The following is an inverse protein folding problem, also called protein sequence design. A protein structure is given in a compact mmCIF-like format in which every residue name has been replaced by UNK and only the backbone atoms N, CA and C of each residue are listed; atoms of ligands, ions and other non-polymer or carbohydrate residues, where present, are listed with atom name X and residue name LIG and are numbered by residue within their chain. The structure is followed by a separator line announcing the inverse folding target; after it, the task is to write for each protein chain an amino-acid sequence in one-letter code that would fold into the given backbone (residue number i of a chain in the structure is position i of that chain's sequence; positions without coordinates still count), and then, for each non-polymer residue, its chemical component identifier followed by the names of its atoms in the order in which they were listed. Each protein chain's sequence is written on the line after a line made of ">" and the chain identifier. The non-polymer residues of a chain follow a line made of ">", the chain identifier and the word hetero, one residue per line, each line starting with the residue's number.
data_IF_649983607715
#
_entry.id   IF_649983607715
#
_cell.length_a   1.000
_cell.length_b   1.000
_cell.length_c   1.000
_cell.angle_alpha   90.00
_cell.angle_beta   90.00
_cell.angle_gamma   90.00
#
_symmetry.space_group_name_H-M   'P 1'
#
loop_
_entity.id
_entity.type
_entity.pdbx_description
1 polymer ?
#
# COMPACT_ATOMS: atom_id res chain seq x y z
N UNK A 1 -6.61 -6.24 17.04
CA UNK A 1 -7.06 -6.12 15.44
C UNK A 1 -6.09 -6.52 14.66
N UNK A 2 -5.40 -7.59 14.34
CA UNK A 2 -4.27 -8.07 13.54
C UNK A 2 -4.37 -7.27 11.79
N UNK A 3 -3.70 -7.56 10.80
CA UNK A 3 -3.77 -7.17 9.71
C UNK A 3 -4.50 -8.44 8.82
N UNK A 4 -4.47 -9.59 9.31
CA UNK A 4 -5.00 -10.82 9.04
C UNK A 4 -6.59 -10.50 8.29
N UNK A 5 -7.11 -9.64 9.47
CA UNK A 5 -8.60 -10.13 9.76
C UNK A 5 -9.23 -8.74 7.94
N UNK A 6 -8.52 -8.08 7.43
CA UNK A 6 -8.33 -7.16 6.94
C UNK A 6 -9.32 -7.73 5.38
N UNK A 7 -10.23 -7.30 4.70
CA UNK A 7 -10.58 -7.32 3.34
C UNK A 7 -10.45 -6.96 2.11
N UNK A 8 -10.39 -5.30 2.85
CA UNK A 8 -10.32 -4.34 1.59
C UNK A 8 -9.20 -3.79 1.34
N UNK A 9 -8.41 -3.61 0.21
CA UNK A 9 -7.18 -2.82 0.35
C UNK A 9 -7.32 -1.76 -0.90
N UNK A 10 -6.67 -0.44 -0.52
CA UNK A 10 -6.77 0.79 -1.25
C UNK A 10 -5.15 0.98 -1.81
N UNK A 11 -5.33 0.63 -3.07
CA UNK A 11 -3.83 0.48 -3.68
C UNK A 11 -2.99 1.93 -4.31
N UNK A 12 -2.55 2.72 -3.61
CA UNK A 12 -2.24 3.80 -3.90
C UNK A 12 -1.05 4.19 -4.98
N UNK A 13 -1.46 4.84 -5.86
CA UNK A 13 -0.49 4.87 -7.25
C UNK A 13 -0.10 6.56 -7.53
N UNK A 14 0.90 7.14 -7.41
CA UNK A 14 1.29 8.22 -7.61
C UNK A 14 0.90 8.27 -9.29
N UNK A 15 0.59 9.57 -9.71
CA UNK A 15 -0.01 10.25 -10.98
C UNK A 15 1.41 10.82 -11.63
N UNK A 16 2.30 11.75 -10.37
CA UNK A 16 3.32 12.23 -10.62
C UNK A 16 4.53 11.78 -11.78
N UNK A 17 4.89 12.45 -12.85
CA UNK A 17 6.57 11.73 -13.89
C UNK A 17 7.25 11.31 -12.78
N UNK A 18 7.21 10.09 -12.62
CA UNK A 18 9.15 9.37 -11.93
C UNK A 18 8.28 9.05 -10.59
N UNK A 19 6.66 9.16 -10.27
CA UNK A 19 5.99 8.33 -9.04
C UNK A 19 5.61 7.10 -9.93
N UNK A 20 5.36 7.21 -10.77
CA UNK A 20 3.93 6.24 -11.18
C UNK A 20 4.26 4.91 -11.44
N UNK A 21 4.87 3.96 -9.98
CA UNK A 21 4.66 2.77 -10.41
C UNK A 21 3.78 1.47 -10.58
N UNK A 22 3.13 1.84 -11.66
CA UNK A 22 2.01 0.95 -12.07
C UNK A 22 1.89 -0.44 -11.82
N UNK A 23 3.07 -1.13 -12.51
CA UNK A 23 3.50 -2.28 -12.84
C UNK A 23 3.33 -2.93 -11.17
N UNK A 24 4.20 -2.13 -10.53
CA UNK A 24 3.64 -2.24 -9.27
C UNK A 24 2.81 -2.65 -8.65
N UNK A 25 2.15 -1.77 -8.79
CA UNK A 25 0.75 -1.66 -7.65
C UNK A 25 -0.29 -2.84 -7.96
N UNK A 26 -0.19 -3.17 -9.65
CA UNK A 26 -0.69 -4.00 -10.38
C UNK A 26 -0.17 -5.62 -9.70
N UNK A 27 1.01 -5.51 -9.41
CA UNK A 27 1.50 -6.97 -8.79
C UNK A 27 0.75 -6.58 -7.58
N UNK A 28 0.74 -5.89 -6.61
CA UNK A 28 0.24 -5.83 -5.03
C UNK A 28 -1.30 -6.58 -5.35
N UNK A 29 -1.89 -6.08 -6.17
CA UNK A 29 -3.21 -6.20 -7.00
C UNK A 29 -3.81 -7.78 -6.64
N UNK A 30 -3.14 -8.44 -7.73
CA UNK A 30 -2.89 -9.96 -8.19
C UNK A 30 -2.48 -10.65 -6.86
N UNK A 31 -1.50 -10.02 -6.09
CA UNK A 31 -1.09 -11.02 -4.83
C UNK A 31 -2.52 -10.82 -3.82
N UNK A 32 -2.81 -9.64 -3.68
CA UNK A 32 -4.25 -9.81 -2.82
C UNK A 32 -5.04 -10.55 -3.01
N UNK A 33 -5.60 -10.39 -5.02
CA UNK A 33 -6.42 -11.34 -5.08
C UNK A 33 -6.19 -13.08 -5.29
N UNK A 34 -5.22 -13.46 -5.41
CA UNK A 34 -4.45 -14.65 -5.23
C UNK A 34 -4.77 -14.89 -3.56
N UNK A 35 -4.70 -14.38 -2.56
CA UNK A 35 -4.69 -14.68 -0.91
C UNK A 35 -6.75 -14.21 -0.81
N UNK A 36 -7.40 -14.04 -1.77
CA UNK A 36 -8.78 -14.04 -1.45
C UNK A 36 -9.14 -12.85 -1.44
N UNK A 37 -8.37 -11.55 -1.35
CA UNK A 37 -8.71 -10.13 -0.35
C UNK A 37 -9.16 -9.14 -1.76
N UNK A 38 -9.87 -8.29 -1.46
CA UNK A 38 -9.83 -6.95 -2.22
C UNK A 38 -9.11 -6.38 -2.21
N UNK A 39 -8.18 -5.92 -3.83
CA UNK A 39 -7.50 -4.38 -4.13
C UNK A 39 -8.08 -3.50 -4.87
N UNK A 40 -8.03 -2.17 -4.66
CA UNK A 40 -8.58 -1.06 -5.08
C UNK A 40 -7.60 -0.70 -5.84
N UNK A 41 -6.95 -0.20 -7.01
CA UNK A 41 -6.28 1.01 -7.62
C UNK A 41 -7.02 2.37 -7.32
N UNK A 42 -5.64 3.23 -6.43
CA UNK A 42 -6.60 3.96 -6.94
C UNK A 42 -4.96 5.89 -7.17
N UNK A 43 -5.20 6.18 -8.09
CA UNK A 43 -4.49 7.12 -9.12
C UNK A 43 -4.30 8.51 -8.56
N UNK A 44 -3.30 9.07 -7.89
CA UNK A 44 -3.95 10.39 -7.67
C UNK A 44 -2.47 11.22 -7.43
N UNK A 45 -2.39 12.62 -7.88
CA UNK A 45 -1.32 13.46 -7.42
C UNK A 45 -0.91 13.59 -5.86
N UNK A 46 -1.88 13.85 -5.59
CA UNK A 46 -1.21 14.34 -4.34
C UNK A 46 -2.21 13.05 -3.42
N UNK A 47 -1.46 13.10 -2.22
CA UNK A 47 -1.87 11.70 -1.02
C UNK A 47 -2.39 12.61 0.54
N UNK A 48 -3.01 12.48 0.62
CA UNK A 48 -3.18 13.49 1.97
C UNK A 48 -4.88 13.03 2.91
N UNK A 49 -4.30 13.16 4.18
CA UNK A 49 -5.85 12.08 4.92
C UNK A 49 -7.14 12.74 4.60
N UNK A 50 -7.34 13.82 3.93
CA UNK A 50 -8.38 14.30 3.61
C UNK A 50 -9.02 14.10 1.82
N UNK A 51 -8.00 13.59 1.61
CA UNK A 51 -8.23 12.85 0.30
C UNK A 51 -8.08 11.20 0.11
N UNK A 52 -7.63 10.83 1.24
CA UNK A 52 -8.17 8.85 0.77
C UNK A 52 -8.81 8.80 2.21
N UNK A 53 -9.12 9.31 3.59
CA UNK A 53 -9.64 8.69 4.82
C UNK A 53 -10.87 7.81 4.62
N UNK A 54 -11.74 9.02 3.52
CA UNK A 54 -13.05 8.59 3.20
C UNK A 54 -13.32 7.31 2.73
N UNK A 55 -12.27 6.46 1.90
CA UNK A 55 -12.71 5.54 0.77
C UNK A 55 -12.78 4.26 1.78
N UNK A 56 -13.80 3.60 1.29
CA UNK A 56 -14.40 2.48 2.44
C UNK A 56 -13.44 1.25 2.15
N UNK A 57 -12.26 1.29 2.70
CA UNK A 57 -11.22 0.44 2.68
C UNK A 57 -10.40 0.47 4.02
N UNK A 58 -9.77 -1.00 4.59
CA UNK A 58 -9.30 -1.49 5.62
C UNK A 58 -7.79 -1.23 5.92
N UNK A 59 -7.03 -1.15 5.05
CA UNK A 59 -5.70 -0.78 5.09
C UNK A 59 -5.40 -0.12 3.45
N UNK A 60 -4.28 0.65 3.48
CA UNK A 60 -3.45 1.42 2.06
C UNK A 60 -2.29 0.91 2.10
N UNK A 61 -2.25 0.76 0.65
CA UNK A 61 -0.56 -0.18 0.14
C UNK A 61 0.01 0.98 -0.69
N UNK A 62 0.63 1.71 0.30
CA UNK A 62 1.23 2.62 -0.47
C UNK A 62 2.39 2.08 -1.88
N UNK A 63 2.25 2.44 -3.02
CA UNK A 63 2.85 2.61 -4.21
C UNK A 63 3.50 3.77 -5.16
N UNK A 64 3.66 4.68 -4.52
CA UNK A 64 3.58 5.89 -4.73
C UNK A 64 4.68 6.36 -4.19
N UNK A 65 5.22 7.40 -3.56
CA UNK A 65 6.59 8.43 -3.34
C UNK A 65 7.06 7.42 -1.72
N UNK A 66 7.84 6.70 -1.81
CA UNK A 66 8.38 5.70 -0.57
C UNK A 66 8.11 6.53 0.95
N UNK A 67 8.34 7.53 0.35
CA UNK A 67 8.70 8.93 1.88
C UNK A 67 6.76 8.86 2.73
N UNK A 68 6.01 8.75 1.80
CA UNK A 68 4.74 8.83 2.54
C UNK A 68 4.36 7.98 3.80
N UNK A 69 4.59 6.61 3.05
CA UNK A 69 4.25 5.69 4.34
C UNK A 69 5.16 5.82 5.33
N UNK A 70 6.29 6.29 5.41
CA UNK A 70 7.50 6.70 6.71
C UNK A 70 7.35 7.52 7.41
N UNK A 71 6.84 8.57 6.62
CA UNK A 71 7.01 10.30 7.25
C UNK A 71 5.92 10.91 7.77
N UNK A 72 4.38 10.07 7.28
CA UNK A 72 3.22 10.43 7.37
C UNK A 72 2.54 9.80 7.65
N UNK A 73 2.54 8.49 8.29
CA UNK A 73 2.11 7.48 8.30
C UNK A 73 1.23 7.88 9.70
N UNK A 74 1.48 8.18 10.56
CA UNK A 74 0.57 9.22 12.00
C UNK A 74 -0.14 10.32 11.19
N UNK A 75 -0.15 10.26 10.34
CA UNK A 75 -1.82 11.63 10.04
C UNK A 75 -2.54 10.97 9.43
N UNK A 76 -2.86 9.72 9.26
CA UNK A 76 -3.95 8.57 8.71
C UNK A 76 -4.91 7.98 9.50
N UNK A 77 -6.27 8.04 9.29
CA UNK A 77 -6.84 7.26 10.26
C UNK A 77 -6.90 5.70 9.65
N UNK A 78 -6.31 5.42 8.73
CA UNK A 78 -5.82 3.91 8.45
C UNK A 78 -4.68 3.92 8.32
N UNK A 79 -4.43 1.99 8.13
CA UNK A 79 -2.83 1.90 8.68
C UNK A 79 -2.60 2.07 6.98
N UNK A 80 -1.41 2.79 6.85
CA UNK A 80 -0.43 2.74 5.48
C UNK A 80 -0.12 1.78 5.78
N UNK A 81 0.35 0.68 4.60
CA UNK A 81 1.74 0.11 4.43
C UNK A 81 2.47 -0.07 3.02
N UNK A 82 3.71 -0.56 3.11
CA UNK A 82 4.73 -0.67 1.91
C UNK A 82 4.29 -1.72 1.34
N UNK A 83 4.69 -1.80 0.25
CA UNK A 83 4.27 -3.32 -0.60
C UNK A 83 5.51 -4.48 0.38
N UNK A 84 6.32 -4.27 0.76
CA UNK A 84 7.03 -5.49 1.63
C UNK A 84 6.21 -5.80 2.82
N UNK A 85 6.11 -4.70 3.28
CA UNK A 85 5.07 -5.13 4.72
C UNK A 85 3.56 -5.95 3.98
N UNK A 86 2.95 -5.33 2.69
CA UNK A 86 1.50 -6.37 2.37
C UNK A 86 2.32 -8.16 1.83
N UNK A 87 3.53 -7.95 1.53
CA UNK A 87 3.98 -8.86 1.04
C UNK A 87 4.52 -10.55 2.26
N UNK A 88 4.95 -9.39 4.04
CA UNK A 88 4.85 -10.30 4.89
C UNK A 88 3.43 -10.18 5.32
N UNK A 89 2.14 -9.51 5.08
CA UNK A 89 1.00 -9.94 5.90
C UNK A 89 0.46 -10.41 5.09
N UNK A 90 0.77 -10.95 4.03
CA UNK A 90 0.38 -12.24 3.16
C UNK A 90 1.03 -13.58 3.44
N UNK A 91 1.78 -13.36 4.13
CA UNK A 91 2.69 -14.19 4.49
C UNK A 91 3.78 -14.85 3.17
N UNK A 92 3.56 -14.22 2.25
CA UNK A 92 4.39 -14.23 0.81
C UNK A 92 6.16 -14.13 1.16
N UNK A 93 6.72 -13.39 2.19
CA UNK A 93 7.45 -12.95 2.97
C UNK A 93 7.78 -13.12 4.66
N UNK A 94 9.23 -13.19 4.61
CA UNK A 94 9.62 -13.30 6.37
C UNK A 94 10.20 -11.66 7.13
N UNK A 95 9.86 -11.55 7.73
CA UNK A 95 10.63 -10.20 8.60
C UNK A 95 12.04 -10.82 8.34
N UNK A 96 12.54 -12.20 8.92
CA UNK A 96 13.54 -12.59 9.19
C UNK A 96 14.90 -12.32 8.00
N UNK A 97 14.35 -12.46 6.84
CA UNK A 97 14.55 -12.25 5.67
C UNK A 97 15.48 -10.83 5.56
N UNK A 98 15.35 -10.05 6.53
CA UNK A 98 15.67 -8.54 6.54
C UNK A 98 15.09 -8.07 5.94
N UNK A 99 14.45 -6.38 6.71
CA UNK A 99 13.22 -5.49 6.22
C UNK A 99 14.05 -4.57 5.12
N UNK A 100 13.42 -5.18 3.74
CA UNK A 100 13.70 -3.94 2.59
C UNK A 100 12.50 -2.41 2.76
N UNK A 101 13.74 -1.54 2.41
CA UNK A 101 13.11 -0.33 2.23
C UNK A 101 12.65 0.15 0.95
N UNK A 102 11.28 0.76 0.98
CA UNK A 102 10.96 1.28 -0.77
C UNK A 102 11.50 2.05 -1.00
N UNK A 103 12.42 1.64 -2.59
CA UNK A 103 12.86 2.82 -3.42
C UNK A 103 12.47 2.64 -4.63
N UNK A 104 12.63 4.16 -4.99
CA UNK A 104 12.19 4.56 -6.78
C UNK A 104 13.65 4.35 -7.35
N UNK A 105 13.85 3.47 -8.61
CA UNK A 105 15.24 3.43 -8.87
C UNK A 105 14.36 4.77 -10.44
#
# INVERSE_FOLDING_TARGET
>A
MTSMDKERFGILIGAKPGQMRRNLALRMKRKLEKHGKKGFLLAMEHVGPELIDFYPVDVFVNTACPRIAIDDAVKYAKPMITPYELEVALGEKKWENGYKFDQIH
#
